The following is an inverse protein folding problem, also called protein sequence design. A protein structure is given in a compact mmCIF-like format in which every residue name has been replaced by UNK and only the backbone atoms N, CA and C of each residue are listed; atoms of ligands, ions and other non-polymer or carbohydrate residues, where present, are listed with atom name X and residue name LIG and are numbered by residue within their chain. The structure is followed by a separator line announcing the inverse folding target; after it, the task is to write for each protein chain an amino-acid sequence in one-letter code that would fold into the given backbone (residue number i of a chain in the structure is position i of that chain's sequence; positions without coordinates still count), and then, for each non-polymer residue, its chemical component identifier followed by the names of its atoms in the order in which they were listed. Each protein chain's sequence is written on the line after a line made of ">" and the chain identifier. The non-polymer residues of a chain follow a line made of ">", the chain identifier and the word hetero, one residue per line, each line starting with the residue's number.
data_IF_496837974701
#
_entry.id   IF_496837974701
#
_cell.length_a   1.000
_cell.length_b   1.000
_cell.length_c   1.000
_cell.angle_alpha   90.00
_cell.angle_beta   90.00
_cell.angle_gamma   90.00
#
_symmetry.space_group_name_H-M   'P 1'
#
loop_
_entity.id
_entity.type
_entity.pdbx_description
1 polymer ?
#
# COMPACT_ATOMS: atom_id res chain seq x y z
N UNK A 1 5.39 -8.88 -23.06
CA UNK A 1 4.69 -8.57 -21.78
C UNK A 1 5.29 -7.04 -21.31
N UNK A 2 4.37 -6.78 -20.55
CA UNK A 2 4.62 -5.30 -20.23
C UNK A 2 5.03 -5.05 -19.02
N UNK A 3 5.99 -4.23 -19.01
CA UNK A 3 7.24 -3.92 -17.98
C UNK A 3 6.53 -2.70 -17.18
N UNK A 4 6.40 -3.15 -15.78
CA UNK A 4 6.26 -2.37 -15.27
C UNK A 4 7.36 -1.27 -14.25
N UNK A 5 6.53 -0.59 -14.05
CA UNK A 5 7.75 0.97 -13.85
C UNK A 5 7.80 0.65 -12.56
N UNK A 6 9.53 0.73 -13.19
CA UNK A 6 10.30 0.40 -11.70
C UNK A 6 10.36 1.56 -10.92
N UNK A 7 9.87 1.69 -9.64
CA UNK A 7 9.84 2.84 -8.75
C UNK A 7 11.52 3.32 -8.15
N UNK A 8 11.60 4.02 -8.45
CA UNK A 8 13.20 4.38 -7.88
C UNK A 8 13.79 4.45 -6.52
N UNK A 9 14.34 4.61 -5.86
CA UNK A 9 14.75 3.67 -4.75
C UNK A 9 14.82 5.04 -3.60
N UNK A 10 15.07 5.88 -4.29
CA UNK A 10 14.91 7.37 -4.00
C UNK A 10 13.72 7.73 -3.02
N UNK A 11 12.82 7.41 -4.11
CA UNK A 11 11.45 7.56 -4.24
C UNK A 11 10.67 6.36 -3.08
N UNK A 12 11.35 5.58 -3.11
CA UNK A 12 10.96 4.72 -2.00
C UNK A 12 10.76 5.03 -0.81
N UNK A 13 12.02 5.45 -0.91
CA UNK A 13 12.40 6.17 0.37
C UNK A 13 11.68 6.93 1.15
N UNK A 14 11.12 7.84 0.12
CA UNK A 14 10.58 8.79 0.61
C UNK A 14 9.40 8.79 1.03
N UNK A 15 8.67 7.54 0.35
CA UNK A 15 7.23 7.28 0.47
C UNK A 15 7.57 7.28 2.13
N UNK A 16 8.87 6.04 2.26
CA UNK A 16 9.04 5.53 3.60
C UNK A 16 8.67 6.52 4.88
N UNK A 17 9.60 7.07 4.58
CA UNK A 17 9.72 8.51 5.63
C UNK A 17 8.38 9.55 5.69
N UNK A 18 7.69 9.57 4.35
CA UNK A 18 6.65 10.35 4.69
C UNK A 18 5.47 10.15 5.22
N UNK A 19 5.34 8.66 4.95
CA UNK A 19 4.01 7.87 6.14
C UNK A 19 4.83 6.97 7.42
N UNK A 20 5.80 6.91 7.60
CA UNK A 20 6.21 6.47 8.96
C UNK A 20 7.66 6.88 9.25
N UNK A 21 7.90 8.17 8.89
CA UNK A 21 8.22 8.48 9.53
C UNK A 21 10.13 8.09 9.64
N UNK A 22 11.42 7.83 10.42
CA UNK A 22 12.34 7.45 10.33
C UNK A 22 12.12 6.48 11.23
N UNK A 23 11.46 5.24 11.10
CA UNK A 23 11.62 4.08 11.42
C UNK A 23 11.50 3.29 10.92
N UNK A 24 12.54 2.33 11.47
CA UNK A 24 12.90 0.66 10.51
C UNK A 24 11.92 -0.45 10.25
N UNK A 25 10.47 -0.27 11.02
CA UNK A 25 9.69 -1.31 11.14
C UNK A 25 8.15 -0.35 11.10
N UNK A 26 7.36 -1.04 10.60
CA UNK A 26 5.93 -0.24 10.87
C UNK A 26 5.06 -1.41 10.52
N UNK A 27 3.75 -1.26 10.54
CA UNK A 27 2.73 -2.12 10.62
C UNK A 27 2.52 -1.33 9.33
N UNK A 28 1.75 -2.47 7.84
CA UNK A 28 1.76 -1.85 6.90
C UNK A 28 0.16 -0.88 6.47
N UNK A 29 0.30 -0.26 5.60
CA UNK A 29 -0.56 1.56 5.38
C UNK A 29 -1.76 0.85 6.12
N UNK A 30 -1.91 -0.40 5.08
CA UNK A 30 -3.57 -0.37 5.14
C UNK A 30 -3.99 -0.97 6.66
N UNK A 31 -5.17 0.02 6.96
CA UNK A 31 -5.50 0.02 8.68
C UNK A 31 -5.69 -1.15 9.08
N UNK A 32 -6.19 -1.95 8.20
CA UNK A 32 -6.94 -3.41 8.92
C UNK A 32 -5.92 -4.67 8.44
N UNK A 33 -4.52 -4.47 7.86
CA UNK A 33 -3.37 -4.76 7.53
C UNK A 33 -2.62 -5.27 8.75
N UNK A 34 -2.39 -6.39 9.47
CA UNK A 34 -1.74 -6.26 10.82
C UNK A 34 -0.17 -6.80 10.11
N UNK A 35 0.57 -6.74 9.38
CA UNK A 35 1.22 -7.29 8.44
C UNK A 35 2.65 -6.47 8.71
N UNK A 36 3.58 -6.37 9.34
CA UNK A 36 4.80 -5.66 9.73
C UNK A 36 6.20 -5.55 8.41
N UNK A 37 6.25 -4.51 8.40
CA UNK A 37 7.11 -4.53 7.23
C UNK A 37 8.12 -3.84 7.91
N UNK A 38 9.36 -3.43 7.05
CA UNK A 38 10.71 -2.46 7.14
C UNK A 38 10.99 -1.83 5.79
N UNK A 39 11.82 -1.22 6.42
CA UNK A 39 12.44 -0.47 5.08
C UNK A 39 13.31 -0.97 4.15
N UNK A 40 13.19 -2.42 4.32
CA UNK A 40 14.19 -2.67 3.37
C UNK A 40 13.34 -3.81 2.62
N UNK A 41 12.19 -3.72 2.96
CA UNK A 41 11.43 -4.80 2.39
C UNK A 41 10.00 -4.83 2.47
N UNK A 42 9.25 -3.78 1.76
CA UNK A 42 8.06 -3.08 1.70
C UNK A 42 7.45 -3.15 0.16
N UNK A 43 6.42 -2.92 -0.05
CA UNK A 43 6.01 -2.54 -1.38
C UNK A 43 5.35 -1.32 -1.78
N UNK A 44 5.39 -0.47 -2.89
CA UNK A 44 5.03 0.77 -2.84
C UNK A 44 3.62 0.63 -3.82
N UNK A 45 2.61 0.69 -3.19
CA UNK A 45 1.23 0.65 -3.79
C UNK A 45 1.25 2.46 -4.36
N UNK A 46 0.45 2.28 -5.65
CA UNK A 46 -0.38 3.11 -6.37
C UNK A 46 -1.65 2.97 -5.77
N UNK A 47 -2.82 4.40 -5.37
CA UNK A 47 -3.30 4.99 -4.69
C UNK A 47 -4.05 4.82 -5.99
N UNK A 48 -3.85 5.40 -6.78
CA UNK A 48 -4.10 5.23 -8.47
C UNK A 48 -3.63 4.16 -9.30
N UNK A 49 -3.91 3.43 -9.84
CA UNK A 49 -3.23 2.44 -10.26
C UNK A 49 -2.45 3.42 -11.52
N UNK A 50 -1.56 2.55 -11.53
CA UNK A 50 -0.97 3.18 -13.59
C UNK A 50 -1.63 3.04 -14.88
N UNK A 51 -2.44 1.99 -14.69
CA UNK A 51 -2.99 1.93 -15.99
C UNK A 51 -4.24 2.41 -15.90
N UNK A 52 -4.87 3.13 -15.11
CA UNK A 52 -5.80 4.19 -14.92
C UNK A 52 -5.27 5.91 -15.00
N UNK A 53 -4.01 6.16 -15.25
CA UNK A 53 -3.45 7.09 -14.50
C UNK A 53 -2.74 8.03 -13.80
N UNK A 54 -2.06 7.00 -12.81
CA UNK A 54 -1.73 7.23 -11.64
C UNK A 54 -0.86 7.62 -11.91
N UNK A 55 0.27 8.92 -10.91
CA UNK A 55 1.34 9.10 -11.19
C UNK A 55 2.15 8.63 -10.20
N UNK A 56 3.49 8.56 -10.48
CA UNK A 56 4.98 8.41 -9.66
C UNK A 56 5.06 9.74 -8.97
N UNK A 57 4.02 9.75 -7.96
CA UNK A 57 4.23 11.29 -7.08
C UNK A 57 3.94 10.51 -5.10
N UNK A 58 4.57 11.01 -4.05
CA UNK A 58 4.61 10.22 -3.31
C UNK A 58 2.95 10.36 -2.86
N UNK A 59 2.64 11.39 -3.41
CA UNK A 59 0.99 11.66 -3.01
C UNK A 59 -0.06 10.34 -3.27
N UNK A 60 0.86 9.70 -3.89
CA UNK A 60 -0.06 8.34 -5.20
C UNK A 60 0.51 7.45 -4.43
N UNK A 61 1.56 7.35 -4.02
CA UNK A 61 1.96 6.34 -3.28
C UNK A 61 2.10 5.78 -1.74
N UNK A 62 2.00 4.96 -1.49
CA UNK A 62 1.69 4.00 -0.36
C UNK A 62 2.69 2.89 0.13
N UNK A 63 3.13 3.05 1.48
CA UNK A 63 3.90 1.76 2.05
C UNK A 63 3.10 0.44 2.55
N UNK A 64 3.08 -0.50 2.08
CA UNK A 64 2.64 -1.03 1.79
C UNK A 64 2.70 -2.88 1.85
N UNK A 65 2.56 -3.64 1.96
CA UNK A 65 3.11 -5.12 2.19
C UNK A 65 2.67 -5.75 0.87
N UNK A 66 3.29 -7.08 0.68
CA UNK A 66 3.11 -7.28 -0.25
C UNK A 66 1.77 -8.06 -0.87
N UNK A 67 1.61 -8.55 0.25
CA UNK A 67 0.20 -9.48 0.13
C UNK A 67 -1.00 -8.37 -0.17
N UNK A 68 -1.09 -7.29 0.79
CA UNK A 68 -2.11 -6.09 0.07
C UNK A 68 -2.00 -5.49 -1.42
N UNK A 69 -0.43 -5.53 -2.05
CA UNK A 69 -0.30 -4.90 -3.21
C UNK A 69 -0.88 -5.88 -4.05
N UNK A 70 -0.40 -7.29 -3.77
CA UNK A 70 -0.48 -8.48 -5.01
C UNK A 70 -1.69 -8.65 -4.67
N UNK A 71 -2.84 -8.36 -3.68
CA UNK A 71 -4.08 -8.68 -3.56
C UNK A 71 -5.12 -8.00 -4.15
N UNK A 72 -4.73 -6.04 -4.18
CA UNK A 72 -5.34 -5.60 -5.47
C UNK A 72 -5.19 -5.10 -6.26
N UNK A 73 -4.12 -5.63 -6.88
CA UNK A 73 -3.62 -5.64 -8.32
C UNK A 73 -4.26 -5.18 -9.23
N UNK A 74 -4.18 -4.04 -9.75
CA UNK A 74 -4.75 -3.10 -9.99
C UNK A 74 -6.25 -2.75 -10.48
N UNK A 75 -7.12 -3.92 -9.57
CA UNK A 75 -8.16 -3.67 -9.19
C UNK A 75 -8.80 -2.67 -8.60
N UNK A 76 -7.88 -2.54 -7.32
CA UNK A 76 -8.60 -1.40 -6.33
C UNK A 76 -7.46 -0.27 -6.35
N UNK A 77 -8.37 0.96 -5.73
CA UNK A 77 -7.14 2.11 -5.57
C UNK A 77 -6.84 1.34 -3.85
N UNK A 78 -5.87 1.95 -3.66
CA UNK A 78 -5.58 1.85 -1.93
C UNK A 78 -7.27 2.39 -1.03
N UNK A 79 -7.24 3.50 -1.40
CA UNK A 79 -9.09 3.65 -0.85
C UNK A 79 -10.04 2.73 -0.73
N UNK A 80 -9.75 2.52 -2.25
CA UNK A 80 -11.05 0.90 -1.76
C UNK A 80 -10.60 -0.01 -1.05
N UNK A 81 -9.62 -0.21 -1.07
CA UNK A 81 -8.33 -1.52 -0.38
C UNK A 81 -9.41 -1.31 0.96
N UNK A 82 -8.70 0.03 1.18
CA UNK A 82 -8.69 0.17 2.69
C UNK A 82 -10.32 0.05 3.27
N UNK A 83 -11.97 0.15 2.50
CA UNK A 83 -12.63 0.11 2.95
C UNK A 83 -13.16 -1.41 2.97
N UNK A 84 -12.75 -1.84 2.05
CA UNK A 84 -13.64 -3.40 1.88
C UNK A 84 -12.98 -4.46 3.07
N UNK A 85 -11.65 -4.15 3.58
CA UNK A 85 -11.26 -5.45 4.56
C UNK A 85 -11.12 -4.50 5.96
N UNK A 86 -12.41 -3.56 5.96
CA UNK A 86 -12.81 -2.55 7.66
C UNK A 86 -13.27 -2.99 8.44
N UNK A 87 -12.77 -4.14 9.29
CA UNK A 87 -13.63 -4.97 9.92
C UNK A 87 -14.80 -4.33 11.11
N UNK A 88 -14.54 -2.71 11.35
CA UNK A 88 -15.76 -1.86 11.90
C UNK A 88 -17.03 -1.83 10.88
N UNK A 89 -17.24 -2.11 9.45
CA UNK A 89 -18.11 -2.49 8.74
C UNK A 89 -18.85 -3.48 9.25
N UNK A 90 -18.09 -4.72 9.05
CA UNK A 90 -18.73 -6.11 9.10
C UNK A 90 -19.21 -5.88 10.40
N UNK A 91 -19.33 -5.66 11.08
CA UNK A 91 -20.22 -5.90 12.39
C UNK A 91 -19.83 -6.98 13.14
N UNK A 92 -19.98 -7.13 13.18
CA UNK A 92 -19.94 -8.39 13.55
C UNK A 92 -20.04 -9.42 13.55
N UNK A 93 -19.53 -9.83 13.23
CA UNK A 93 -19.83 -10.47 13.06
C UNK A 93 -18.82 -10.93 12.78
N UNK A 94 -18.40 -11.05 12.72
CA UNK A 94 -18.10 -11.51 12.13
C UNK A 94 -17.02 -11.74 12.59
N UNK A 95 -16.94 -12.21 12.63
CA UNK A 95 -16.50 -12.52 12.52
C UNK A 95 -15.35 -13.55 12.50
N UNK A 96 -15.26 -13.43 12.52
CA UNK A 96 -14.77 -13.95 12.07
C UNK A 96 -14.27 -13.83 11.99
#
# INVERSE_FOLDING_TARGET
>A
MTKKQTIPKAIREQVWIFYFNRTFKHKCYIPWCRNIIDVFNFHVGHNKPESKGGKLTIKNLRPICSRCNYSMNNKYTITEWMKIGNPQKSTCCIIS
#
